data_IF_420516921728
#
_entry.id   IF_420516921728
#
_cell.length_a   1.000
_cell.length_b   1.000
_cell.length_c   1.000
_cell.angle_alpha   90.00
_cell.angle_beta   90.00
_cell.angle_gamma   90.00
#
_symmetry.space_group_name_H-M   'P 1'
#
loop_
_entity.id
_entity.type
_entity.pdbx_description
1 polymer ?
#
# COMPACT_ATOMS: atom_id res chain seq x y z
N UNK A 1 34.33 2.94 -10.33
CA UNK A 1 33.36 4.26 -10.06
C UNK A 1 32.98 3.95 -8.66
N UNK A 2 33.13 3.89 -7.55
CA UNK A 2 33.16 3.70 -6.04
C UNK A 2 32.17 4.51 -5.10
N UNK A 3 31.04 4.45 -4.71
CA UNK A 3 30.14 5.56 -4.06
C UNK A 3 29.51 4.71 -3.44
N UNK A 4 29.21 4.90 -2.30
CA UNK A 4 28.53 4.08 -1.12
C UNK A 4 27.39 4.80 -0.49
N UNK A 5 25.66 4.30 -0.97
CA UNK A 5 24.49 5.23 -0.89
C UNK A 5 24.42 4.46 0.92
N UNK A 6 23.86 5.86 2.01
CA UNK A 6 23.42 5.31 3.23
C UNK A 6 22.16 6.66 3.29
N UNK A 7 21.28 6.20 3.98
CA UNK A 7 20.19 6.58 4.14
C UNK A 7 20.45 6.93 6.06
N UNK A 8 20.38 7.83 6.38
CA UNK A 8 20.65 8.36 7.99
C UNK A 8 19.07 8.61 8.69
N UNK A 9 18.09 8.97 7.92
CA UNK A 9 16.24 9.26 8.45
C UNK A 9 15.72 8.61 7.63
N UNK A 10 14.77 8.22 7.76
CA UNK A 10 13.60 7.61 6.94
C UNK A 10 12.52 8.50 6.88
N UNK A 11 12.47 8.30 5.63
CA UNK A 11 10.87 9.77 5.03
C UNK A 11 9.56 9.53 5.86
N UNK A 12 9.31 10.44 6.49
CA UNK A 12 8.40 10.92 7.36
C UNK A 12 7.25 11.55 6.53
N UNK A 13 7.36 11.65 5.23
CA UNK A 13 6.25 12.48 4.54
C UNK A 13 5.04 11.31 4.25
N UNK A 14 4.06 11.87 4.55
CA UNK A 14 2.66 11.23 4.21
C UNK A 14 1.85 11.42 3.07
N UNK A 15 1.64 10.38 1.84
CA UNK A 15 0.99 10.50 0.61
C UNK A 15 -0.11 10.15 0.76
N UNK A 16 -0.26 8.75 1.01
CA UNK A 16 -1.41 7.64 1.06
C UNK A 16 -1.79 6.50 1.97
N UNK A 17 -2.87 7.11 2.16
CA UNK A 17 -4.04 6.58 3.02
C UNK A 17 -4.60 5.23 3.33
N UNK A 18 -5.16 4.25 4.03
CA UNK A 18 -6.16 3.37 3.89
C UNK A 18 -6.17 2.44 4.86
N UNK A 19 -7.56 2.14 4.99
CA UNK A 19 -7.85 1.43 6.10
C UNK A 19 -8.57 0.31 5.79
N UNK A 20 -7.70 -1.01 5.96
CA UNK A 20 -8.05 -2.01 5.96
C UNK A 20 -7.68 -3.52 6.72
N UNK A 21 -8.14 -4.74 6.51
CA UNK A 21 -7.85 -5.74 7.25
C UNK A 21 -6.43 -6.79 7.03
N UNK A 22 -5.32 -5.15 7.61
CA UNK A 22 -4.29 -5.95 7.19
C UNK A 22 -3.74 -7.38 7.65
N UNK A 23 -3.64 -6.85 9.06
CA UNK A 23 -3.00 -8.36 9.97
C UNK A 23 -4.75 -9.69 10.36
N UNK A 24 -5.85 -9.25 10.46
CA UNK A 24 -6.77 -10.14 10.22
C UNK A 24 -8.40 -9.44 10.16
N UNK A 25 -9.33 -10.03 9.64
CA UNK A 25 -10.57 -10.05 9.18
C UNK A 25 -11.48 -9.44 9.98
N UNK A 26 -10.62 -9.53 11.85
CA UNK A 26 -11.72 -9.24 12.73
C UNK A 26 -11.22 -7.93 13.15
N UNK A 27 -9.68 -7.07 12.91
CA UNK A 27 -9.43 -5.68 13.03
C UNK A 27 -8.76 -4.79 12.01
N UNK A 28 -9.46 -4.29 11.82
CA UNK A 28 -9.23 -2.73 10.60
C UNK A 28 -8.08 -2.03 11.21
N UNK A 29 -7.35 -1.71 10.14
CA UNK A 29 -5.42 -0.95 10.37
C UNK A 29 -5.63 0.20 9.52
N UNK A 30 -4.78 1.28 10.14
CA UNK A 30 -4.56 2.12 9.38
C UNK A 30 -3.28 1.98 8.22
N UNK A 31 -3.71 2.20 7.57
CA UNK A 31 -2.23 1.37 6.50
C UNK A 31 -1.70 2.90 5.82
N UNK A 32 -0.59 3.29 6.29
CA UNK A 32 0.02 4.77 5.31
C UNK A 32 0.93 4.48 4.92
N UNK A 33 1.04 5.03 3.57
CA UNK A 33 2.28 4.67 2.51
C UNK A 33 2.92 6.20 2.50
N UNK A 34 4.45 6.66 2.18
CA UNK A 34 4.68 7.80 2.00
C UNK A 34 6.29 7.33 1.16
N UNK A 35 6.46 8.01 0.07
CA UNK A 35 8.26 7.62 -0.91
C UNK A 35 8.29 6.32 -0.31
N UNK A 36 8.93 5.82 -0.36
CA UNK A 36 9.42 4.47 -0.19
C UNK A 36 9.14 3.94 1.20
N UNK A 37 8.58 4.12 2.14
CA UNK A 37 7.84 3.38 3.51
C UNK A 37 6.86 2.82 3.20
N UNK A 38 6.40 2.27 4.32
CA UNK A 38 4.78 1.57 4.81
C UNK A 38 4.57 1.37 6.01
N UNK A 39 3.86 2.51 7.03
CA UNK A 39 3.45 1.88 8.45
C UNK A 39 2.48 1.69 8.59
N UNK A 40 2.29 1.05 9.60
CA UNK A 40 0.74 0.17 9.98
C UNK A 40 0.28 0.68 11.13
N UNK A 41 -0.71 1.65 11.48
CA UNK A 41 -1.25 1.84 12.50
C UNK A 41 -2.28 0.95 12.84
N UNK A 42 -2.48 0.85 14.61
CA UNK A 42 -3.85 0.66 15.18
C UNK A 42 -4.30 1.50 15.99
N UNK A 43 -5.92 1.79 16.03
CA UNK A 43 -6.19 2.83 16.82
C UNK A 43 -6.85 1.99 18.21
N UNK A 44 -5.60 2.80 19.32
CA UNK A 44 -6.24 2.45 20.51
C UNK A 44 -6.85 3.73 21.59
N UNK A 45 -8.30 2.74 21.98
CA UNK A 45 -8.62 3.75 22.12
C UNK A 45 -8.27 4.02 24.49
N UNK A 46 -7.80 4.77 24.41
CA UNK A 46 -7.54 4.79 26.00
C UNK A 46 -8.27 5.41 27.03
N UNK A 47 -9.18 4.45 27.64
CA UNK A 47 -10.50 4.66 28.49
C UNK A 47 -9.27 4.58 30.03
N UNK A 48 -8.36 6.14 29.97
CA UNK A 48 -8.66 6.11 31.14
C UNK A 48 -9.22 6.77 31.59
N UNK A 49 -9.26 6.20 33.08
CA UNK A 49 -9.97 6.54 34.41
C UNK A 49 -10.96 7.36 34.70
N UNK A 50 -12.27 7.75 34.47
CA UNK A 50 -13.23 8.53 34.92
C UNK A 50 -12.55 10.29 34.93
N UNK A 51 -13.19 10.90 33.98
CA UNK A 51 -12.96 12.20 34.56
C UNK A 51 -12.01 13.46 33.11
N UNK A 52 -11.08 12.91 32.18
CA UNK A 52 -10.33 13.47 31.57
C UNK A 52 -10.82 12.66 30.48
N UNK A 53 -11.23 13.49 29.30
CA UNK A 53 -11.51 12.86 27.85
C UNK A 53 -11.03 11.59 27.04
N UNK A 54 -11.84 11.29 26.37
CA UNK A 54 -11.50 10.01 25.67
C UNK A 54 -10.14 10.72 24.85
N UNK A 55 -9.05 10.01 25.14
CA UNK A 55 -7.71 10.04 24.03
C UNK A 55 -7.09 8.80 23.17
N UNK A 56 -8.04 9.27 21.71
CA UNK A 56 -7.28 8.12 20.90
C UNK A 56 -5.63 8.48 20.54
N UNK A 57 -5.32 7.13 20.36
CA UNK A 57 -3.92 6.94 20.26
C UNK A 57 -3.57 6.27 19.12
N UNK A 58 -2.87 6.47 18.39
CA UNK A 58 -2.15 5.63 17.20
C UNK A 58 -1.05 4.88 17.57
N UNK A 59 -1.05 3.48 17.29
CA UNK A 59 -0.19 2.48 18.04
C UNK A 59 0.45 2.08 16.32
N UNK A 60 1.76 2.27 16.41
CA UNK A 60 3.03 1.62 14.97
C UNK A 60 3.24 0.30 15.22
N UNK A 61 2.20 -0.73 14.65
CA UNK A 61 2.18 -1.95 15.22
C UNK A 61 3.12 -2.92 14.03
N UNK A 62 3.29 -2.38 12.46
CA UNK A 62 4.42 -2.55 11.84
C UNK A 62 4.98 -1.33 10.78
N UNK A 63 6.13 -1.39 10.16
CA UNK A 63 6.89 -0.65 8.95
C UNK A 63 7.66 -1.97 8.63
N UNK A 64 7.47 -1.16 7.12
CA UNK A 64 8.26 -1.80 5.51
C UNK A 64 8.85 -1.06 4.85
N UNK A 65 10.02 -1.25 4.27
CA UNK A 65 10.66 -0.53 3.70
C UNK A 65 10.71 -1.45 2.01
N UNK A 66 10.21 -0.47 1.00
CA UNK A 66 10.38 -0.56 -0.41
C UNK A 66 11.42 0.27 -1.46
N UNK A 67 11.98 -0.94 -2.18
CA UNK A 67 13.28 -0.46 -2.87
C UNK A 67 12.35 0.20 -4.38
N UNK A 68 11.58 1.29 -4.24
CA UNK A 68 10.67 2.02 -5.09
C UNK A 68 9.64 3.18 -4.13
N UNK A 69 9.73 3.76 -4.93
CA UNK A 69 8.51 5.21 -4.81
C UNK A 69 7.10 4.31 -4.41
N UNK A 70 6.58 4.69 -4.11
CA UNK A 70 4.84 4.10 -4.37
C UNK A 70 4.03 5.52 -4.62
N UNK A 71 3.40 5.11 -5.86
CA UNK A 71 2.77 6.31 -6.83
C UNK A 71 1.23 5.97 -6.40
N UNK A 72 0.58 4.93 -5.92
CA UNK A 72 -0.93 4.62 -6.13
C UNK A 72 -0.89 3.35 -4.92
N UNK A 73 -1.59 3.00 -4.01
CA UNK A 73 -2.10 2.32 -3.30
C UNK A 73 -3.63 1.72 -2.82
N UNK A 74 -3.95 0.79 -2.87
CA UNK A 74 -5.19 0.15 -2.44
C UNK A 74 -5.11 -0.98 -1.90
N UNK A 75 -6.70 -1.30 -1.53
CA UNK A 75 -6.38 -3.00 -0.56
C UNK A 75 -7.81 -3.48 -1.25
N UNK A 76 -7.21 -5.21 -1.47
CA UNK A 76 -8.56 -5.98 -2.00
C UNK A 76 -8.30 -7.37 -1.21
N UNK A 77 -9.85 -6.96 -1.06
CA UNK A 77 -10.12 -8.81 -0.34
C UNK A 77 -9.75 -10.03 -0.99
N UNK A 78 -9.01 -10.70 -1.74
CA UNK A 78 -8.88 -11.75 -2.24
C UNK A 78 -10.14 -12.96 -1.76
N UNK A 79 -10.58 -13.69 -2.71
CA UNK A 79 -11.24 -14.60 -2.58
C UNK A 79 -10.88 -16.09 -1.74
N UNK A 80 -11.41 -16.06 -0.36
CA UNK A 80 -11.09 -16.92 0.44
C UNK A 80 -9.84 -16.92 1.82
N UNK A 81 -9.40 -15.07 0.98
CA UNK A 81 -8.38 -14.45 2.01
C UNK A 81 -8.43 -14.36 3.34
N UNK A 82 -8.14 -14.22 4.62
CA UNK A 82 -8.40 -14.28 5.75
C UNK A 82 -7.93 -12.07 6.01
N UNK A 83 -6.99 -11.72 5.41
CA UNK A 83 -6.90 -10.69 5.00
C UNK A 83 -7.27 -9.68 4.47
N UNK A 84 -6.81 -8.13 3.90
CA UNK A 84 -7.29 -7.98 2.59
C UNK A 84 -5.43 -7.76 2.23
N UNK A 85 -5.29 -8.14 0.92
CA UNK A 85 -3.92 -7.82 0.36
C UNK A 85 -4.04 -6.34 -0.33
N UNK A 86 -2.59 -5.77 -0.31
CA UNK A 86 -2.17 -3.99 -0.98
C UNK A 86 -1.51 -4.54 -2.55
N UNK A 87 -2.69 -3.76 -3.22
CA UNK A 87 -2.05 -3.36 -4.43
C UNK A 87 -1.85 -2.41 -4.43
N UNK A 88 0.43 -1.97 -4.69
CA UNK A 88 1.16 -1.09 -4.57
C UNK A 88 1.29 -0.61 -6.07
N UNK A 89 1.38 0.39 -6.62
CA UNK A 89 1.86 1.01 -7.74
C UNK A 89 3.26 1.70 -7.68
N UNK A 90 4.05 1.54 -8.34
CA UNK A 90 5.20 2.40 -8.63
C UNK A 90 5.93 2.78 -9.69
N UNK A 91 6.61 3.73 -9.99
CA UNK A 91 7.14 4.34 -11.05
C UNK A 91 7.66 3.14 -12.08
N UNK A 92 7.77 3.83 -13.38
CA UNK A 92 7.45 3.00 -14.84
C UNK A 92 6.57 1.86 -14.76
N UNK A 93 5.35 2.21 -14.13
CA UNK A 93 4.22 1.43 -14.47
C UNK A 93 4.31 -0.31 -13.71
N UNK A 94 5.00 -0.25 -12.83
CA UNK A 94 5.03 -1.52 -11.66
C UNK A 94 4.39 -1.91 -10.44
N UNK A 95 3.69 -3.05 -10.85
CA UNK A 95 2.32 -3.28 -9.79
C UNK A 95 2.80 -4.24 -9.40
N UNK A 96 2.61 -4.56 -7.76
CA UNK A 96 3.07 -5.43 -6.69
C UNK A 96 1.91 -5.40 -6.19
N UNK A 97 1.48 -6.65 -6.02
CA UNK A 97 -0.06 -7.68 -4.46
C UNK A 97 0.75 -8.27 -3.75
N UNK A 98 0.66 -7.64 -2.08
CA UNK A 98 1.57 -8.11 -1.32
C UNK A 98 0.49 -8.34 -0.10
N UNK A 99 0.84 -9.44 0.60
CA UNK A 99 -0.35 -9.50 1.58
C UNK A 99 1.05 -9.97 2.43
N UNK A 100 -0.02 -9.57 3.80
CA UNK A 100 1.13 -9.85 5.49
C UNK A 100 0.82 -11.35 6.09
N UNK A 101 2.53 -11.88 6.12
CA UNK A 101 2.83 -13.28 6.80
C UNK A 101 2.83 -12.99 8.31
N UNK A 102 1.70 -13.76 9.02
CA UNK A 102 1.86 -13.64 10.48
C UNK A 102 2.77 -14.31 11.03
N UNK A 103 3.51 -15.29 10.08
CA UNK A 103 4.80 -15.98 10.65
C UNK A 103 5.75 -16.00 10.60
N UNK A 104 6.22 -14.69 9.68
CA UNK A 104 7.58 -13.78 9.50
C UNK A 104 7.37 -12.58 10.06
N UNK A 105 6.28 -12.46 10.25
CA UNK A 105 5.92 -10.54 10.05
C UNK A 105 6.53 -9.84 8.97
N UNK A 106 6.47 -10.47 8.00
CA UNK A 106 6.59 -9.12 6.86
C UNK A 106 5.52 -9.68 5.97
N UNK A 107 6.06 -8.57 4.73
CA UNK A 107 5.20 -8.66 3.61
C UNK A 107 5.37 -9.89 2.80
N UNK A 108 4.57 -11.00 2.24
CA UNK A 108 4.91 -12.09 1.12
C UNK A 108 4.07 -11.54 -0.08
N UNK A 109 5.27 -10.97 -1.11
CA UNK A 109 4.98 -10.73 -2.54
C UNK A 109 3.73 -11.92 -3.26
N UNK A 110 2.18 -11.19 -3.73
CA UNK A 110 1.38 -12.73 -4.57
C UNK A 110 1.74 -12.64 -5.79
N UNK A 111 1.95 -11.81 -6.26
CA UNK A 111 2.07 -11.19 -7.85
C UNK A 111 2.89 -9.60 -7.98
N UNK A 112 3.55 -9.61 -9.51
CA UNK A 112 4.25 -8.58 -9.94
C UNK A 112 3.90 -8.61 -11.22
N UNK A 113 3.93 -7.21 -11.62
CA UNK A 113 3.02 -6.94 -13.26
C UNK A 113 4.50 -6.10 -13.72
N UNK A 114 5.02 -5.99 -14.80
CA UNK A 114 5.90 -5.03 -15.04
C UNK A 114 5.34 -4.70 -16.49
N UNK A 115 4.54 -3.41 -16.53
CA UNK A 115 4.04 -2.60 -17.98
C UNK A 115 5.20 -1.50 -18.52
N UNK A 116 5.88 -1.97 -18.41
CA UNK A 116 7.00 -0.74 -18.78
C UNK A 116 7.83 -0.48 -20.67
N UNK A 117 6.69 -1.57 -21.59
CA UNK A 117 6.92 -1.55 -22.50
C UNK A 117 6.37 -0.28 -23.17
N UNK A 118 7.45 0.45 -24.31
CA UNK A 118 7.21 1.24 -24.75
C UNK A 118 6.17 1.81 -26.11
N UNK A 119 5.25 0.57 -25.93
CA UNK A 119 4.01 0.64 -27.07
C UNK A 119 3.10 0.97 -25.86
N UNK A 120 2.71 0.75 -24.49
CA UNK A 120 1.80 0.93 -23.59
C UNK A 120 2.16 2.70 -23.17
N UNK A 121 3.61 3.05 -22.79
CA UNK A 121 3.75 4.49 -23.01
C UNK A 121 3.22 5.22 -23.83
N UNK A 122 2.93 4.93 -25.05
CA UNK A 122 2.74 5.46 -26.27
C UNK A 122 1.19 5.65 -25.97
N UNK A 123 0.70 4.73 -25.80
CA UNK A 123 -1.18 4.46 -25.86
C UNK A 123 -1.81 5.24 -24.86
N UNK A 124 -0.94 5.44 -23.79
CA UNK A 124 -1.02 6.63 -22.54
C UNK A 124 -1.08 7.68 -22.70
N UNK A 125 -0.90 8.49 -24.08
CA UNK A 125 -0.36 10.04 -24.26
C UNK A 125 0.71 10.39 -24.00
N UNK A 126 1.36 11.43 -24.73
CA UNK A 126 2.29 12.09 -25.59
C UNK A 126 2.54 13.59 -24.14
N UNK A 127 3.42 13.29 -23.03
CA UNK A 127 3.81 14.31 -22.33
C UNK A 127 3.33 14.09 -20.85
N UNK A 128 2.57 13.65 -20.24
CA UNK A 128 2.17 13.58 -18.72
C UNK A 128 2.93 12.04 -17.88
N UNK A 129 3.34 12.06 -17.62
CA UNK A 129 3.88 11.12 -16.57
C UNK A 129 2.20 10.95 -15.72
N UNK A 130 1.37 10.18 -16.36
CA UNK A 130 0.19 9.67 -15.77
C UNK A 130 0.73 8.24 -14.35
N UNK A 131 1.01 9.10 -12.87
CA UNK A 131 1.17 8.23 -11.85
C UNK A 131 0.27 7.15 -12.00
N UNK A 132 0.54 5.65 -12.17
CA UNK A 132 -0.18 4.70 -12.23
C UNK A 132 -0.89 4.29 -11.50
N UNK A 133 -2.56 4.68 -11.46
CA UNK A 133 -3.64 4.89 -10.34
C UNK A 133 -3.88 3.52 -10.11
N UNK A 134 -4.07 2.75 -9.14
CA UNK A 134 -4.38 1.44 -8.85
C UNK A 134 -6.40 1.80 -8.25
N UNK A 135 -7.32 0.88 -8.80
CA UNK A 135 -8.59 0.98 -8.80
C UNK A 135 -8.66 0.13 -8.19
N UNK A 136 -9.17 -0.73 -7.27
CA UNK A 136 -9.48 -2.29 -6.74
C UNK A 136 -11.56 -2.03 -7.38
N UNK A 137 -11.59 -3.07 -7.83
CA UNK A 137 -13.28 -3.28 -8.09
C UNK A 137 -13.73 -3.62 -6.82
N UNK A 138 -14.90 -2.57 -6.54
CA UNK A 138 -15.65 -2.98 -4.77
C UNK A 138 -16.47 -4.18 -4.89
N UNK A 139 -16.32 -5.23 -6.31
CA UNK A 139 -17.21 -6.35 -5.99
C UNK A 139 -16.06 -7.51 -6.56
N UNK A 140 -14.70 -7.48 -5.92
CA UNK A 140 -13.81 -8.54 -5.81
C UNK A 140 -13.55 -9.31 -7.33
N UNK A 141 -14.10 -9.21 -7.88
CA UNK A 141 -13.93 -9.98 -9.41
C UNK A 141 -12.75 -8.80 -10.09
N UNK A 142 -11.66 -10.35 -10.52
CA UNK A 142 -10.20 -9.66 -11.17
C UNK A 142 -10.51 -8.60 -12.31
N UNK A 143 -10.86 -8.98 -13.27
CA UNK A 143 -11.56 -8.42 -14.19
C UNK A 143 -11.98 -7.76 -15.14
N UNK A 144 -12.93 -7.35 -14.65
CA UNK A 144 -14.22 -6.31 -15.28
C UNK A 144 -13.27 -4.65 -15.30
N UNK A 145 -12.77 -4.52 -14.81
CA UNK A 145 -12.14 -2.65 -14.38
C UNK A 145 -10.95 -2.00 -15.76
N UNK A 146 -10.26 -2.88 -16.30
CA UNK A 146 -8.78 -2.40 -17.15
C UNK A 146 -9.59 -1.89 -18.37
N UNK A 147 -10.13 -1.68 -18.75
CA UNK A 147 -11.18 -1.76 -19.78
C UNK A 147 -12.50 -0.08 -20.36
N UNK A 148 -12.32 0.53 -18.90
CA UNK A 148 -13.71 1.63 -18.59
C UNK A 148 -13.01 2.96 -18.51
N UNK A 149 -11.75 3.66 -18.94
CA UNK A 149 -11.80 5.04 -19.19
C UNK A 149 -10.61 5.50 -20.32
N UNK A 150 -10.51 5.28 -20.93
CA UNK A 150 -10.22 5.55 -22.63
C UNK A 150 -10.47 7.37 -22.59
#
# INVERSE_FOLDING_TARGET
MYAVYKQTHPPTGLEFSLYCHFFSAAERNLVVAGTSQLFVYRLNHDAEVKGKGQREKLELVASFSFFGNVMSMASVQLAGAKRDALLLSFKDAKLSVVEYDPGTHDLKTLSLHYFEEPELRVRMGFGAPSDPRVTPNPLGSPWDGFWGSL
#
